data_IF_236838355126
#
_entry.id   IF_236838355126
#
_cell.length_a   1.000
_cell.length_b   1.000
_cell.length_c   1.000
_cell.angle_alpha   90.00
_cell.angle_beta   90.00
_cell.angle_gamma   90.00
#
_symmetry.space_group_name_H-M   'P 1'
#
loop_
_entity.id
_entity.type
_entity.pdbx_description
1 polymer ?
#
# COMPACT_ATOMS: atom_id res chain seq x y z
N UNK A 1 -12.98 10.29 18.55
CA UNK A 1 -11.29 8.97 18.61
C UNK A 1 -11.08 8.74 17.30
N UNK A 2 -10.39 9.49 16.75
CA UNK A 2 -9.91 8.61 15.49
C UNK A 2 -9.25 7.46 15.56
N UNK A 3 -9.43 6.06 14.95
CA UNK A 3 -8.79 4.72 15.47
C UNK A 3 -7.69 4.81 14.49
N UNK A 4 -6.54 4.20 14.26
CA UNK A 4 -5.41 3.71 13.78
C UNK A 4 -6.04 2.24 12.87
N UNK A 5 -5.77 1.84 12.01
CA UNK A 5 -6.01 0.71 12.12
C UNK A 5 -4.33 -0.12 11.62
N UNK A 6 -4.20 -0.90 12.68
CA UNK A 6 -2.63 -1.44 13.19
C UNK A 6 -2.93 -3.07 12.92
N UNK A 7 -2.42 -3.28 11.58
CA UNK A 7 -2.66 -4.66 11.27
C UNK A 7 -1.34 -5.35 10.44
N UNK A 8 -0.81 -6.25 10.08
CA UNK A 8 0.11 -7.19 9.34
C UNK A 8 0.02 -6.26 8.06
N UNK A 9 1.01 -6.61 7.20
CA UNK A 9 1.47 -5.70 5.92
C UNK A 9 -0.10 -5.79 5.02
N UNK A 10 0.22 -7.79 4.86
CA UNK A 10 -1.17 -8.43 3.69
C UNK A 10 -2.27 -7.30 4.66
N UNK A 11 -2.84 -7.27 5.50
CA UNK A 11 -3.95 -7.26 5.96
C UNK A 11 -4.20 -5.80 5.79
N UNK A 12 -3.04 -5.10 5.93
CA UNK A 12 -3.46 -3.64 6.01
C UNK A 12 -3.00 -3.35 4.35
N UNK A 13 -2.82 -3.53 3.40
CA UNK A 13 -3.23 -4.01 1.77
C UNK A 13 -4.35 -4.34 1.36
N UNK A 14 -5.03 -5.36 1.97
CA UNK A 14 -6.58 -5.73 1.74
C UNK A 14 -7.50 -4.70 2.49
N UNK A 15 -7.36 -4.40 3.43
CA UNK A 15 -8.02 -2.97 3.72
C UNK A 15 -8.40 -2.10 3.25
N UNK A 16 -6.93 -1.46 2.70
CA UNK A 16 -6.48 -0.29 2.04
C UNK A 16 -7.24 -0.25 0.78
N UNK A 17 -7.23 -1.73 -0.16
CA UNK A 17 -7.48 -1.61 -1.03
C UNK A 17 -6.28 -1.35 -2.49
N UNK A 18 -4.54 -2.08 -1.25
CA UNK A 18 -3.30 -1.80 -2.34
C UNK A 18 -3.12 -3.38 -3.03
N UNK A 19 -2.23 -3.67 -3.98
CA UNK A 19 -1.57 -4.77 -3.99
C UNK A 19 -0.52 -4.91 -3.17
N UNK A 20 -0.38 -6.19 -3.79
CA UNK A 20 0.20 -7.14 -2.67
C UNK A 20 1.82 -6.78 -3.22
N UNK A 21 2.96 -7.78 -2.72
CA UNK A 21 4.24 -7.39 -2.81
C UNK A 21 4.48 -7.83 -3.84
N UNK A 22 3.51 -8.70 -5.04
CA UNK A 22 4.33 -8.73 -6.30
C UNK A 22 4.04 -7.40 -7.34
N UNK A 23 3.34 -6.48 -6.90
CA UNK A 23 3.02 -5.20 -8.05
C UNK A 23 4.16 -4.29 -8.13
N UNK A 24 3.69 -3.26 -9.08
CA UNK A 24 4.70 -2.42 -9.54
C UNK A 24 5.10 -1.19 -8.65
N UNK A 25 4.08 -1.21 -7.47
CA UNK A 25 3.95 0.02 -6.60
C UNK A 25 3.92 -1.15 -4.96
N UNK A 26 5.14 -1.02 -4.36
CA UNK A 26 5.04 -1.92 -2.85
C UNK A 26 4.73 -1.28 -1.83
N UNK A 27 4.24 0.02 -1.67
CA UNK A 27 4.71 0.81 -0.73
C UNK A 27 3.08 1.71 -0.81
N UNK A 28 2.03 1.60 0.39
CA UNK A 28 0.92 2.58 0.29
C UNK A 28 1.08 3.88 0.80
N UNK A 29 2.20 4.12 0.69
CA UNK A 29 3.05 5.77 1.50
C UNK A 29 3.61 6.63 0.18
N UNK A 30 4.24 5.76 -1.07
CA UNK A 30 5.03 6.23 -1.44
C UNK A 30 4.63 5.43 -2.89
N UNK A 31 5.17 6.48 -4.15
CA UNK A 31 5.09 6.03 -5.28
C UNK A 31 6.34 5.04 -5.87
N UNK A 32 7.20 4.55 -5.39
CA UNK A 32 8.63 4.06 -5.87
C UNK A 32 7.88 2.78 -6.35
N UNK A 33 8.49 2.34 -7.76
CA UNK A 33 8.52 1.08 -8.12
C UNK A 33 9.73 0.30 -7.73
N UNK A 34 8.58 -1.16 -7.33
CA UNK A 34 9.96 -2.15 -7.21
C UNK A 34 11.19 -2.41 -7.75
N UNK A 35 11.18 -2.04 -9.22
CA UNK A 35 12.63 -2.18 -10.16
C UNK A 35 13.80 -1.12 -8.90
N UNK A 36 13.22 -0.29 -8.59
CA UNK A 36 14.18 0.53 -7.75
C UNK A 36 13.84 0.53 -6.51
N UNK A 37 13.79 -0.83 -6.05
CA UNK A 37 13.65 -0.82 -4.39
C UNK A 37 15.06 -0.81 -3.43
N UNK A 38 16.07 -0.82 -3.97
CA UNK A 38 17.40 -0.36 -3.84
C UNK A 38 17.95 1.02 -3.58
N UNK A 39 16.58 1.95 -3.91
CA UNK A 39 16.68 3.14 -3.77
C UNK A 39 16.69 3.34 -2.11
N UNK A 40 17.54 3.70 -1.63
CA UNK A 40 17.33 4.24 0.03
C UNK A 40 17.69 5.47 0.58
N UNK A 41 17.55 6.67 -0.61
CA UNK A 41 17.49 7.83 -0.72
C UNK A 41 15.77 8.07 -0.41
N UNK A 42 15.66 8.32 1.00
CA UNK A 42 13.88 8.40 0.86
C UNK A 42 13.81 10.21 0.73
N UNK A 43 14.83 11.15 0.85
CA UNK A 43 14.58 12.41 0.71
C UNK A 43 13.72 12.40 -1.09
N UNK A 44 14.09 11.59 -1.71
CA UNK A 44 13.67 11.86 -3.25
C UNK A 44 12.64 10.98 -3.27
N UNK A 45 12.08 10.41 -2.40
CA UNK A 45 11.11 8.89 -2.52
C UNK A 45 9.70 10.34 -3.09
N UNK A 46 9.46 10.15 -3.95
CA UNK A 46 7.96 10.68 -4.48
C UNK A 46 6.43 9.94 -3.14
N UNK A 47 6.21 10.94 -2.41
CA UNK A 47 4.93 10.64 -1.64
C UNK A 47 3.41 10.18 -1.73
N UNK A 48 2.89 9.38 -1.46
CA UNK A 48 1.54 9.33 -2.17
C UNK A 48 0.65 10.11 -1.55
N UNK A 49 -0.58 10.65 -2.14
CA UNK A 49 -1.52 11.62 -1.45
C UNK A 49 -2.10 11.29 -1.39
N UNK A 50 -3.37 11.71 -0.67
CA UNK A 50 -5.15 11.07 -0.13
C UNK A 50 -5.83 11.15 -1.88
N UNK A 51 -5.72 12.57 -2.36
CA UNK A 51 -6.05 12.26 -3.77
C UNK A 51 -5.79 11.71 -4.63
N UNK A 52 -4.33 11.55 -4.75
CA UNK A 52 -4.06 10.82 -5.92
C UNK A 52 -4.60 9.07 -5.90
N UNK A 53 -4.21 8.74 -4.58
CA UNK A 53 -5.20 7.19 -3.86
C UNK A 53 -6.73 7.59 -4.48
N UNK A 54 -7.25 8.11 -4.11
CA UNK A 54 -8.99 8.36 -4.20
C UNK A 54 -9.49 8.26 -5.56
N UNK A 55 -8.39 8.97 -6.59
CA UNK A 55 -8.48 9.34 -7.90
C UNK A 55 -8.49 7.68 -8.28
N UNK A 56 -7.56 6.68 -8.15
CA UNK A 56 -7.38 6.08 -8.54
C UNK A 56 -8.02 4.68 -7.86
N UNK A 57 -8.47 4.68 -7.07
CA UNK A 57 -9.38 3.92 -6.28
C UNK A 57 -11.07 4.39 -7.15
N UNK A 58 -10.96 5.84 -7.05
CA UNK A 58 -12.57 6.18 -7.91
C UNK A 58 -12.42 5.61 -9.64
N UNK A 59 -11.28 5.86 -10.33
CA UNK A 59 -10.89 5.05 -11.47
C UNK A 59 -11.38 3.76 -11.69
N UNK A 60 -10.85 3.49 -10.69
CA UNK A 60 -11.12 1.12 -10.41
C UNK A 60 -12.52 1.45 -10.42
N UNK A 61 -13.38 1.97 -9.25
CA UNK A 61 -14.36 1.65 -9.19
C UNK A 61 -15.42 2.01 -10.35
N UNK A 62 -15.53 3.01 -10.88
CA UNK A 62 -16.45 3.98 -12.24
C UNK A 62 -16.28 2.96 -13.50
N UNK A 63 -14.92 2.34 -13.59
CA UNK A 63 -14.55 1.48 -14.96
C UNK A 63 -15.74 0.03 -15.12
N UNK A 64 -15.75 0.12 -16.41
CA UNK A 64 -17.40 -0.82 -16.62
C UNK A 64 -16.74 -1.88 -16.73
N UNK A 65 -15.55 -2.50 -17.13
CA UNK A 65 -15.38 -3.67 -17.48
C UNK A 65 -14.10 -4.43 -16.90
N UNK A 66 -13.91 -5.84 -16.10
CA UNK A 66 -13.11 -5.77 -15.27
C UNK A 66 -11.51 -6.39 -16.04
N UNK A 67 -11.36 -5.61 -17.37
CA UNK A 67 -10.18 -5.41 -18.10
C UNK A 67 -9.76 -4.63 -17.61
N UNK A 68 -10.62 -3.53 -17.60
CA UNK A 68 -10.63 -1.98 -17.23
C UNK A 68 -9.82 -1.91 -15.39
N UNK A 69 -10.84 -2.74 -14.76
CA UNK A 69 -9.90 -2.61 -13.26
C UNK A 69 -9.00 -3.54 -13.46
N UNK A 70 -8.62 -4.65 -14.06
CA UNK A 70 -6.99 -5.19 -14.08
C UNK A 70 -5.82 -4.63 -14.50
N UNK A 71 -6.92 -3.19 -15.32
CA UNK A 71 -5.47 -2.61 -15.86
C UNK A 71 -5.09 -1.79 -14.77
N UNK A 72 -6.07 -0.69 -14.57
CA UNK A 72 -5.60 0.10 -13.43
C UNK A 72 -4.97 -0.39 -12.27
N UNK A 73 -5.65 -1.54 -11.75
CA UNK A 73 -4.94 -1.95 -10.69
C UNK A 73 -3.79 -2.22 -10.78
N UNK A 74 -3.12 -2.92 -12.29
CA UNK A 74 -1.94 -3.35 -12.38
C UNK A 74 -1.14 -2.19 -12.41
N UNK A 75 -1.53 -1.07 -12.95
CA UNK A 75 -0.48 0.48 -13.34
C UNK A 75 -0.73 1.24 -11.85
N UNK A 76 -1.90 1.45 -10.84
CA UNK A 76 -1.81 1.96 -9.85
C UNK A 76 -1.29 1.09 -8.55
N UNK A 77 -2.14 0.43 -8.64
CA UNK A 77 -1.74 -0.89 -7.36
C UNK A 77 -2.84 -0.51 -6.57
N UNK A 78 -4.41 0.47 -6.99
CA UNK A 78 -4.72 0.61 -6.13
C UNK A 78 -6.07 0.50 -6.72
N UNK A 79 -7.28 -0.29 -5.75
CA UNK A 79 -8.56 -0.85 -6.09
C UNK A 79 -9.61 0.16 -4.82
N UNK A 80 -10.96 0.07 -4.70
CA UNK A 80 -11.82 0.50 -4.33
C UNK A 80 -11.73 -0.04 -3.21
N UNK A 81 -11.60 0.68 -1.85
CA UNK A 81 -11.71 -0.08 -0.41
C UNK A 81 -13.25 0.55 0.18
N UNK A 82 -14.02 -0.24 0.41
CA UNK A 82 -15.33 0.26 1.27
C UNK A 82 -14.68 1.24 2.78
N UNK A 83 -14.12 1.16 2.64
CA UNK A 83 -13.39 2.28 3.94
C UNK A 83 -13.40 3.72 3.72
N UNK A 84 -13.01 3.80 2.47
CA UNK A 84 -13.37 5.16 1.50
C UNK A 84 -14.12 6.16 0.91
N UNK A 85 -15.46 5.09 1.40
CA UNK A 85 -16.74 6.41 2.02
C UNK A 85 -16.92 6.66 3.38
N UNK A 86 -15.97 6.41 4.08
CA UNK A 86 -15.93 6.76 5.69
C UNK A 86 -15.03 8.43 4.92
N UNK A 87 -15.92 9.80 5.83
CA UNK A 87 -15.12 10.87 5.00
C UNK A 87 -13.91 11.37 5.91
N UNK A 88 -12.95 10.58 7.16
CA UNK A 88 -12.48 10.63 7.75
C UNK A 88 -11.40 9.62 7.81
N UNK A 89 -11.76 8.84 6.80
CA UNK A 89 -11.26 7.95 6.28
C UNK A 89 -9.58 8.43 5.48
N UNK A 90 -8.13 8.32 5.44
CA UNK A 90 -7.32 7.98 4.92
C UNK A 90 -6.04 7.25 4.63
N UNK A 91 -6.26 6.79 3.78
CA UNK A 91 -5.35 5.25 3.54
C UNK A 91 -4.04 5.69 3.79
N UNK A 92 -3.72 6.61 3.41
CA UNK A 92 -2.19 7.27 3.70
C UNK A 92 -1.25 7.77 4.72
N UNK A 93 -2.69 7.63 5.69
CA UNK A 93 -2.63 8.20 7.31
C UNK A 93 -2.89 7.02 7.85
N UNK A 94 -4.03 6.49 7.89
CA UNK A 94 -4.42 5.32 8.98
C UNK A 94 -4.57 4.19 9.17
N UNK A 95 -3.46 3.75 7.89
CA UNK A 95 -2.71 2.67 7.70
C UNK A 95 -1.38 2.17 8.56
N UNK A 96 -1.22 1.82 9.78
CA UNK A 96 -0.50 1.99 10.42
C UNK A 96 1.02 0.88 9.89
N UNK A 97 1.75 1.27 9.69
CA UNK A 97 3.53 0.23 9.65
C UNK A 97 3.22 -0.39 10.99
N UNK A 98 2.93 -2.22 11.11
CA UNK A 98 3.66 -2.65 12.66
C UNK A 98 4.75 -2.74 12.14
N UNK A 99 5.94 -2.53 12.89
CA UNK A 99 7.02 -2.52 13.00
C UNK A 99 7.61 -3.78 13.99
N UNK A 100 6.54 -4.10 14.70
CA UNK A 100 6.65 -5.17 15.80
C UNK A 100 7.03 -6.54 15.21
N UNK A 101 5.55 -6.96 14.33
CA UNK A 101 5.39 -7.82 13.16
C UNK A 101 7.31 -8.14 12.37
N UNK A 102 7.16 -7.14 11.38
CA UNK A 102 8.41 -6.62 10.63
C UNK A 102 9.67 -7.31 11.49
N UNK A 103 10.10 -6.55 12.41
CA UNK A 103 11.20 -6.67 12.99
C UNK A 103 11.07 -7.81 13.38
N UNK A 104 11.04 -8.80 14.41
CA UNK A 104 10.61 -10.25 14.90
C UNK A 104 10.56 -11.14 13.60
N UNK A 105 9.98 -10.44 12.29
CA UNK A 105 9.72 -12.20 11.60
C UNK A 105 10.26 -11.47 10.27
N UNK A 106 10.30 -10.39 10.37
CA UNK A 106 10.82 -9.71 8.76
C UNK A 106 12.46 -9.73 9.19
N UNK A 107 12.75 -8.33 10.04
CA UNK A 107 14.28 -8.36 10.37
C UNK A 107 15.01 -9.83 10.75
N UNK A 108 14.87 -9.79 11.81
CA UNK A 108 15.44 -10.94 12.93
C UNK A 108 15.20 -12.03 12.35
N UNK A 109 14.24 -12.67 11.72
CA UNK A 109 14.10 -13.79 10.71
C UNK A 109 15.30 -14.00 9.81
N UNK A 110 15.18 -13.09 9.04
CA UNK A 110 16.03 -13.55 7.76
C UNK A 110 17.14 -13.33 8.30
N UNK A 111 17.63 -12.18 9.06
CA UNK A 111 19.51 -12.51 9.78
C UNK A 111 20.05 -13.84 10.62
N UNK A 112 19.11 -14.47 10.89
CA UNK A 112 19.46 -15.43 11.49
C UNK A 112 19.87 -16.76 10.45
N UNK A 113 18.77 -16.52 10.00
CA UNK A 113 18.73 -17.95 8.67
C UNK A 113 19.25 -17.80 7.42
N UNK A 114 19.04 -16.64 6.76
CA UNK A 114 19.39 -16.27 5.78
C UNK A 114 20.81 -15.60 5.35
N UNK A 115 21.01 -14.85 6.21
CA UNK A 115 22.58 -14.30 6.14
C UNK A 115 23.58 -14.47 7.06
N UNK A 116 23.24 -15.29 8.44
CA UNK A 116 24.33 -16.09 8.97
C UNK A 116 24.76 -17.21 8.23
#
# INVERSE_FOLDING_TARGET
VITLAVNDLPATWKIGGFAGPTAKHLCNLCWQEKSNISNFNCENWRHCTYQENMEAATQWRDAQMQKDHNKIFKETGVQWSELLRLPYWDPTRFLAIDGMHDLFLGLVQFHFRDLL
#
